data_IF_558323076705
#
_entry.id   IF_558323076705
#
_cell.length_a   1.000
_cell.length_b   1.000
_cell.length_c   1.000
_cell.angle_alpha   90.00
_cell.angle_beta   90.00
_cell.angle_gamma   90.00
#
_symmetry.space_group_name_H-M   'P 1'
#
loop_
_entity.id
_entity.type
_entity.pdbx_description
1 polymer ?
#
# COMPACT_ATOMS: atom_id res chain seq x y z
N UNK A 1 -9.37 9.93 7.86
CA UNK A 1 -8.49 10.90 8.19
C UNK A 1 -7.21 10.70 7.21
N UNK A 2 -7.29 12.01 6.41
CA UNK A 2 -6.21 12.18 5.54
C UNK A 2 -4.05 11.38 6.01
N UNK A 3 -3.61 10.39 4.89
CA UNK A 3 -2.50 10.46 5.05
C UNK A 3 -1.89 10.94 4.05
N UNK A 4 -0.33 10.97 4.30
CA UNK A 4 0.34 11.36 2.80
C UNK A 4 1.14 10.01 2.74
N UNK A 5 1.31 9.34 1.79
CA UNK A 5 2.22 7.87 1.23
C UNK A 5 4.14 8.53 1.49
N UNK A 6 4.42 8.05 2.07
CA UNK A 6 5.96 8.77 2.37
C UNK A 6 6.79 7.44 1.87
N UNK A 7 6.14 6.21 1.40
CA UNK A 7 7.27 5.53 0.70
C UNK A 7 6.24 4.31 0.44
N UNK A 8 6.70 3.92 -0.64
CA UNK A 8 6.33 2.75 -1.73
C UNK A 8 7.07 1.43 -1.83
N UNK A 9 7.16 0.57 -1.42
CA UNK A 9 7.89 -0.56 -1.48
C UNK A 9 7.30 -1.69 -2.20
N UNK A 10 6.46 -1.58 -2.69
CA UNK A 10 6.11 -2.71 -3.29
C UNK A 10 5.34 -2.00 -5.14
N UNK A 11 5.63 -2.62 -6.46
CA UNK A 11 5.22 -2.11 -7.54
C UNK A 11 4.74 -3.20 -7.95
N UNK A 12 3.72 -2.52 -9.45
CA UNK A 12 3.14 -2.91 -10.37
C UNK A 12 4.42 -4.41 -11.14
N UNK A 13 3.27 -5.89 -10.39
CA UNK A 13 4.25 -7.03 -11.00
C UNK A 13 5.18 -7.46 -10.19
N UNK A 14 5.24 -7.32 -8.58
CA UNK A 14 5.91 -7.29 -7.68
C UNK A 14 4.99 -8.85 -6.80
N UNK A 15 5.77 -9.81 -6.68
CA UNK A 15 4.89 -10.82 -5.77
C UNK A 15 4.96 -10.04 -3.94
N UNK A 16 3.96 -10.52 -3.52
CA UNK A 16 3.79 -9.72 -2.10
C UNK A 16 3.35 -11.43 -1.22
N UNK A 17 3.93 -11.30 0.08
CA UNK A 17 3.23 -12.42 1.11
C UNK A 17 2.54 -11.52 1.63
N UNK A 18 1.78 -12.62 2.74
CA UNK A 18 0.48 -12.29 3.57
C UNK A 18 1.78 -11.34 4.74
N UNK A 19 1.30 -10.19 4.98
CA UNK A 19 1.39 -9.41 5.69
C UNK A 19 3.26 -8.57 5.69
N UNK A 20 3.28 -8.67 4.74
CA UNK A 20 4.86 -7.92 4.07
C UNK A 20 3.77 -6.62 3.91
N UNK A 21 4.81 -5.15 4.00
CA UNK A 21 4.19 -4.16 3.88
C UNK A 21 4.37 -3.45 2.48
N UNK A 22 3.56 -3.09 2.38
CA UNK A 22 3.37 -2.58 1.15
C UNK A 22 4.00 -1.23 0.75
N UNK A 23 3.55 -0.19 1.40
CA UNK A 23 3.69 1.12 1.38
C UNK A 23 3.54 1.66 3.00
N UNK A 24 4.29 3.14 3.36
CA UNK A 24 3.96 3.48 4.55
C UNK A 24 3.39 5.03 4.20
N UNK A 25 2.54 5.08 5.05
CA UNK A 25 1.82 6.36 5.45
C UNK A 25 2.29 7.02 6.64
N UNK A 26 1.88 8.40 6.59
CA UNK A 26 1.90 8.76 7.48
C UNK A 26 0.93 9.96 7.96
N UNK A 27 -0.02 10.24 9.52
CA UNK A 27 -0.96 10.69 9.57
C UNK A 27 -0.48 11.31 11.15
N UNK A 28 -1.04 12.61 11.73
CA UNK A 28 -0.73 13.25 12.61
C UNK A 28 -0.16 12.77 13.46
N UNK A 29 1.35 12.95 12.66
CA UNK A 29 2.68 12.33 13.49
C UNK A 29 2.87 10.57 13.68
N UNK A 30 2.37 10.34 13.18
CA UNK A 30 2.33 8.55 12.82
C UNK A 30 2.44 8.04 12.04
N UNK A 31 3.63 7.02 12.06
CA UNK A 31 3.76 6.22 10.91
C UNK A 31 2.80 5.01 10.62
N UNK A 32 2.08 4.75 9.60
CA UNK A 32 1.39 3.69 9.53
C UNK A 32 1.67 2.95 8.30
N UNK A 33 1.77 1.24 8.77
CA UNK A 33 1.95 0.60 7.66
C UNK A 33 1.53 -0.18 6.96
N UNK A 34 1.09 -0.57 5.74
CA UNK A 34 -0.02 -0.55 4.99
C UNK A 34 0.55 -2.07 4.30
N UNK A 35 -0.16 -3.22 5.05
CA UNK A 35 0.65 -4.85 4.68
C UNK A 35 -0.74 -4.99 3.73
N UNK A 36 0.28 -6.58 2.98
CA UNK A 36 -0.78 -6.94 2.44
C UNK A 36 -1.56 -7.64 3.01
N UNK A 37 -3.10 -8.02 2.40
CA UNK A 37 -4.03 -8.75 3.66
C UNK A 37 -4.10 -10.48 2.94
N UNK A 38 -3.00 -10.65 1.81
CA UNK A 38 -3.48 -11.82 1.36
C UNK A 38 -1.76 -11.99 0.58
N UNK A 39 -1.51 -12.98 0.38
CA UNK A 39 -0.07 -13.17 -0.81
C UNK A 39 -0.63 -13.24 -2.08
N UNK A 40 0.32 -12.82 -2.94
CA UNK A 40 -0.35 -12.69 -4.30
C UNK A 40 0.77 -11.82 -4.81
N UNK A 41 0.05 -11.24 -6.34
CA UNK A 41 1.12 -10.23 -7.39
C UNK A 41 0.38 -8.67 -7.26
N UNK A 42 0.74 -7.94 -7.02
CA UNK A 42 0.44 -6.75 -7.21
C UNK A 42 0.33 -6.01 -8.88
N UNK A 43 -0.77 -5.75 -8.97
CA UNK A 43 -1.79 -5.70 -10.38
C UNK A 43 -1.11 -3.93 -10.74
N UNK A 44 -1.86 -3.61 -9.78
CA UNK A 44 -1.31 -2.00 -10.00
C UNK A 44 -1.17 -1.22 -8.90
N UNK A 45 -0.44 -0.20 -8.41
CA UNK A 45 -0.74 0.83 -7.02
C UNK A 45 -0.74 2.07 -7.41
N UNK A 46 -1.80 2.42 -6.59
CA UNK A 46 -2.66 3.69 -7.18
C UNK A 46 -2.36 4.71 -6.96
N UNK A 47 -0.84 4.74 -6.60
CA UNK A 47 -0.83 6.24 -5.55
C UNK A 47 0.67 6.11 -5.36
N UNK A 48 1.35 7.08 -5.53
CA UNK A 48 2.69 7.56 -4.97
C UNK A 48 3.51 8.55 -4.26
N UNK A 49 4.74 7.78 -3.64
CA UNK A 49 4.94 8.85 -2.79
C UNK A 49 5.12 10.13 -2.70
N UNK A 50 4.60 10.92 -1.72
CA UNK A 50 4.04 12.45 -1.37
C UNK A 50 2.61 12.51 -1.86
N UNK A 51 1.42 11.54 -2.40
CA UNK A 51 0.02 11.25 -2.63
C UNK A 51 -0.25 11.54 -1.02
N UNK A 52 -1.42 12.29 -1.27
CA UNK A 52 -2.69 12.61 0.04
C UNK A 52 -3.49 11.58 -0.62
N UNK A 53 -3.90 10.68 0.47
CA UNK A 53 -4.52 9.65 1.18
C UNK A 53 -6.15 9.61 1.64
N UNK A 54 -7.10 9.72 1.99
CA UNK A 54 -7.98 9.43 2.24
C UNK A 54 -8.62 8.04 2.76
N UNK A 55 -9.07 8.02 4.17
CA UNK A 55 -9.87 6.82 4.39
C UNK A 55 -10.70 6.10 3.53
N UNK A 56 -10.53 4.97 3.58
CA UNK A 56 -10.76 3.82 2.72
C UNK A 56 -10.95 3.80 1.07
N UNK A 57 -9.65 4.33 0.91
CA UNK A 57 -9.44 4.91 -0.65
C UNK A 57 -8.38 3.16 -0.65
N UNK A 58 -8.51 3.00 -1.86
CA UNK A 58 -7.53 2.00 -2.30
C UNK A 58 -6.31 2.63 -2.65
N UNK A 59 -5.63 1.76 -2.48
CA UNK A 59 -4.25 2.12 -2.31
C UNK A 59 -3.11 1.16 -3.24
N UNK A 60 -3.38 0.28 -3.23
CA UNK A 60 -3.03 -0.99 -4.02
C UNK A 60 -3.90 -2.20 -4.58
N UNK A 61 -3.85 -2.86 -6.06
CA UNK A 61 -4.99 -3.50 -6.62
C UNK A 61 -3.82 -4.32 -6.42
N UNK A 62 -4.56 -5.83 -5.44
CA UNK A 62 -3.52 -7.21 -5.66
C UNK A 62 -4.55 -8.33 -6.36
N UNK A 63 -3.62 -9.44 -6.70
CA UNK A 63 -4.60 -10.41 -7.18
C UNK A 63 -4.23 -11.38 -6.32
N UNK A 64 -4.94 -12.23 -6.39
CA UNK A 64 -5.21 -13.58 -5.30
C UNK A 64 -4.49 -14.57 -5.70
N UNK A 65 -3.38 -15.41 -5.23
CA UNK A 65 -3.04 -16.15 -5.49
C UNK A 65 -3.93 -17.30 -5.83
N UNK A 66 -3.94 -17.89 -6.74
CA UNK A 66 -5.18 -18.96 -6.98
C UNK A 66 -5.00 -19.89 -6.30
#
# INVERSE_FOLDING_TARGET
MPGVVRRVLAGAGDRVERRQVLLILEAMKMEIRVAAPHAGAVEKVLVKEGDTVGRGQALVDLMEDG
#
